data_IF_357527162184
#
_entry.id   IF_357527162184
#
_cell.length_a   1.000
_cell.length_b   1.000
_cell.length_c   1.000
_cell.angle_alpha   90.00
_cell.angle_beta   90.00
_cell.angle_gamma   90.00
#
_symmetry.space_group_name_H-M   'P 1'
#
loop_
_entity.id
_entity.type
_entity.pdbx_description
1 polymer ?
#
# COMPACT_ATOMS: atom_id res chain seq x y z
N UNK A 1 -12.47 -5.15 8.99
CA UNK A 1 -11.40 -5.92 8.03
C UNK A 1 -10.67 -5.12 7.20
N UNK A 2 -9.38 -4.44 7.89
CA UNK A 2 -8.38 -3.69 7.30
C UNK A 2 -7.81 -3.88 5.64
N UNK A 3 -8.14 -2.98 4.96
CA UNK A 3 -7.51 -2.96 3.76
C UNK A 3 -6.60 -1.51 3.40
N UNK A 4 -5.54 -2.00 2.79
CA UNK A 4 -4.07 -1.11 2.59
C UNK A 4 -3.85 -0.92 1.34
N UNK A 5 -4.32 -0.23 1.04
CA UNK A 5 -3.28 0.28 -0.79
C UNK A 5 -1.87 0.66 -1.00
N UNK A 6 -0.58 0.87 -1.39
CA UNK A 6 0.04 1.49 -1.14
C UNK A 6 0.80 2.00 -2.91
N UNK A 7 1.08 2.97 -2.92
CA UNK A 7 0.98 3.50 -4.76
C UNK A 7 2.31 4.02 -4.82
N UNK A 8 3.29 3.34 -5.54
CA UNK A 8 4.77 3.75 -5.20
C UNK A 8 5.13 4.22 -6.86
N UNK A 9 6.74 4.36 -6.94
CA UNK A 9 7.06 4.29 -8.37
C UNK A 9 7.46 3.04 -8.57
N UNK A 10 7.44 2.78 -10.10
CA UNK A 10 7.84 1.29 -10.15
C UNK A 10 9.62 1.27 -9.61
N UNK A 11 10.00 -0.06 -9.64
CA UNK A 11 11.55 -0.21 -9.05
C UNK A 11 12.15 -0.38 -7.90
N UNK A 12 10.76 -1.01 -7.40
CA UNK A 12 11.45 -2.11 -6.10
C UNK A 12 11.64 -3.70 -6.46
N UNK A 13 12.03 -4.32 -5.42
CA UNK A 13 12.28 -5.46 -5.93
C UNK A 13 10.92 -6.11 -5.21
N UNK A 14 10.67 -7.56 -5.69
CA UNK A 14 9.60 -8.56 -5.55
C UNK A 14 9.80 -8.60 -3.76
N UNK A 15 10.79 -9.00 -3.47
CA UNK A 15 11.24 -9.11 -2.13
C UNK A 15 10.75 -7.96 -1.16
N UNK A 16 11.18 -7.20 -1.84
CA UNK A 16 11.21 -5.34 -0.77
C UNK A 16 9.47 -5.39 -0.82
N UNK A 17 8.98 -5.69 -1.72
CA UNK A 17 7.52 -5.72 -1.49
C UNK A 17 6.76 -6.29 -0.79
N UNK A 18 7.44 -7.85 -0.91
CA UNK A 18 6.87 -8.92 0.18
C UNK A 18 6.96 -8.70 1.43
N UNK A 19 8.44 -8.13 1.63
CA UNK A 19 8.72 -7.61 2.84
C UNK A 19 7.79 -7.05 3.79
N UNK A 20 7.41 -5.34 3.07
CA UNK A 20 6.91 -4.63 3.21
C UNK A 20 5.15 -4.86 3.57
N UNK A 21 4.98 -6.16 2.63
CA UNK A 21 3.39 -6.35 2.77
C UNK A 21 3.62 -6.82 3.88
N UNK A 22 4.39 -7.75 4.67
CA UNK A 22 4.71 -8.71 5.89
C UNK A 22 4.36 -7.64 6.90
N UNK A 23 5.16 -6.76 7.18
CA UNK A 23 5.67 -6.20 8.21
C UNK A 23 4.46 -5.23 8.16
N UNK A 24 3.31 -4.76 7.14
CA UNK A 24 2.54 -3.42 7.76
C UNK A 24 1.13 -4.95 8.25
N UNK A 25 0.95 -6.30 7.65
CA UNK A 25 0.13 -7.12 7.99
C UNK A 25 0.30 -7.34 9.68
N UNK A 26 1.71 -7.53 10.16
CA UNK A 26 1.86 -7.93 11.29
C UNK A 26 1.53 -6.28 12.17
N UNK A 27 2.30 -5.35 11.56
CA UNK A 27 1.75 -4.01 12.35
C UNK A 27 0.14 -3.67 12.58
N UNK A 28 -0.39 -4.24 11.96
CA UNK A 28 -2.33 -3.99 11.74
C UNK A 28 -2.57 -5.36 12.64
N UNK A 29 -2.08 -6.33 12.72
CA UNK A 29 -2.71 -7.16 13.53
C UNK A 29 -2.27 -6.91 14.64
N UNK A 30 -1.20 -6.04 14.86
CA UNK A 30 -0.63 -6.21 16.38
C UNK A 30 -2.01 -4.78 16.85
N UNK A 31 -1.58 -3.67 16.54
CA UNK A 31 -1.99 -1.99 16.46
C UNK A 31 -3.82 -2.23 16.58
N UNK A 32 -4.74 -2.77 15.54
CA UNK A 32 -5.53 -3.09 15.84
C UNK A 32 -6.46 -4.40 16.25
N UNK A 33 -5.73 -5.51 16.31
CA UNK A 33 -5.89 -5.97 17.19
C UNK A 33 -7.15 -7.06 15.96
N UNK A 34 -6.75 -7.22 14.68
CA UNK A 34 -6.98 -8.17 13.83
C UNK A 34 -6.60 -8.94 13.59
N UNK A 35 -7.22 -9.90 12.74
CA UNK A 35 -6.91 -11.22 12.32
C UNK A 35 -6.52 -11.49 11.00
N UNK A 36 -5.18 -12.33 11.33
CA UNK A 36 -4.25 -12.08 9.48
C UNK A 36 -5.66 -12.18 8.63
N UNK A 37 -6.40 -12.90 8.22
CA UNK A 37 -7.62 -13.34 7.25
C UNK A 37 -7.97 -12.28 7.06
N UNK A 38 -8.37 -11.15 8.34
CA UNK A 38 -9.11 -9.89 7.30
C UNK A 38 -8.18 -9.15 6.71
N UNK A 39 -7.14 -8.93 6.60
CA UNK A 39 -6.65 -8.24 6.25
C UNK A 39 -5.95 -7.98 4.97
N UNK A 40 -5.83 -7.69 4.59
CA UNK A 40 -5.14 -7.12 2.77
C UNK A 40 -4.22 -5.72 2.90
N UNK A 41 -3.53 -6.20 1.75
CA UNK A 41 -2.28 -5.21 1.26
C UNK A 41 -2.08 -5.62 0.20
N UNK A 42 -2.24 -4.20 -1.11
CA UNK A 42 -2.04 -4.26 -1.77
C UNK A 42 -0.64 -3.14 -2.53
N UNK A 43 0.15 -3.50 -3.25
CA UNK A 43 1.30 -2.10 -3.79
C UNK A 43 1.11 -2.31 -5.15
N UNK A 44 0.87 -1.23 -5.93
CA UNK A 44 0.47 -0.66 -6.75
C UNK A 44 1.80 0.15 -7.26
N UNK A 45 2.54 -0.18 -8.88
CA UNK A 45 3.38 0.75 -9.05
C UNK A 45 2.79 1.88 -9.89
N UNK A 46 2.60 2.82 -10.19
CA UNK A 46 1.97 3.92 -10.52
C UNK A 46 3.81 4.84 -11.55
N UNK A 47 3.75 4.66 -12.76
CA UNK A 47 4.80 5.61 -13.43
C UNK A 47 4.84 7.02 -12.95
N UNK A 48 5.87 7.50 -13.15
CA UNK A 48 6.12 8.63 -12.48
C UNK A 48 5.40 9.48 -13.54
N UNK A 49 5.14 9.32 -14.52
CA UNK A 49 3.93 10.08 -15.79
C UNK A 49 2.90 10.17 -15.20
N UNK A 50 2.22 8.96 -14.38
CA UNK A 50 0.99 9.00 -14.67
C UNK A 50 0.60 9.26 -12.67
N UNK A 51 1.79 9.79 -12.13
CA UNK A 51 1.60 9.76 -10.70
C UNK A 51 0.29 11.25 -10.30
N UNK A 52 0.92 12.39 -10.76
CA UNK A 52 -0.04 13.43 -10.47
C UNK A 52 -1.18 13.01 -10.74
N UNK A 53 -1.89 12.38 -11.86
CA UNK A 53 -3.54 12.20 -12.25
C UNK A 53 -3.99 10.97 -11.43
N UNK A 54 -2.96 10.50 -11.04
CA UNK A 54 -3.94 9.25 -10.11
C UNK A 54 -3.33 9.18 -8.64
N UNK A 55 -2.26 9.80 -8.14
CA UNK A 55 -2.37 9.92 -6.84
C UNK A 55 -2.83 11.44 -5.97
N UNK A 56 -1.78 12.28 -6.85
CA UNK A 56 -1.75 13.61 -6.61
C UNK A 56 -3.27 14.37 -6.12
N UNK A 57 -4.01 14.09 -7.20
CA UNK A 57 -5.05 14.44 -8.16
C UNK A 57 -6.31 13.99 -7.06
N UNK A 58 -6.12 12.86 -6.83
CA UNK A 58 -7.60 12.02 -6.23
C UNK A 58 -7.23 12.18 -5.12
N UNK A 59 -5.81 11.45 -4.18
CA UNK A 59 -6.17 11.02 -3.04
C UNK A 59 -5.03 11.85 -2.01
N UNK A 60 -4.52 13.05 -2.51
CA UNK A 60 -3.40 13.86 -2.05
C UNK A 60 -4.37 15.57 -1.90
N UNK A 61 -4.16 15.91 -3.12
CA UNK A 61 -5.20 17.51 -3.69
C UNK A 61 -6.24 17.37 -4.11
N UNK A 62 -6.88 16.35 -3.38
CA UNK A 62 -8.53 16.23 -4.04
C UNK A 62 -9.49 16.85 -3.19
N UNK A 63 -9.44 18.95 -3.78
CA UNK A 63 -9.94 19.89 -3.26
C UNK A 63 -11.10 20.08 -3.97
#
# INVERSE_FOLDING_TARGET
MPHVNIKCYPGKTEEQKRKLAEKITEDIMEIMEAGEEGISVVIEEIPEEKWENIVWKKEISNK
#
